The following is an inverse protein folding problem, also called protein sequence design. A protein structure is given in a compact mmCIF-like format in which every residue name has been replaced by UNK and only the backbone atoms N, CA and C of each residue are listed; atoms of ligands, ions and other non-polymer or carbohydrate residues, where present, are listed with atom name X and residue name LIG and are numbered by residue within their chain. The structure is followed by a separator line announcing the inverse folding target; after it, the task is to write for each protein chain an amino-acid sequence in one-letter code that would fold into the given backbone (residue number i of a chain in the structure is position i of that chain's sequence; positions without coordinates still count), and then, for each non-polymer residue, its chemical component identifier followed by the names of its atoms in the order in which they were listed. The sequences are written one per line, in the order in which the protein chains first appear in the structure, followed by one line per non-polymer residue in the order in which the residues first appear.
data_IF_418142553737
#
_entry.id   IF_418142553737
#
_cell.length_a   1.000
_cell.length_b   1.000
_cell.length_c   1.000
_cell.angle_alpha   90.00
_cell.angle_beta   90.00
_cell.angle_gamma   90.00
#
_symmetry.space_group_name_H-M   'P 1'
#
loop_
_entity.id
_entity.type
_entity.pdbx_description
1 polymer ?
#
# COMPACT_ATOMS: atom_id res chain seq x y z
N UNK A 1 5.69 6.09 5.50
CA UNK A 1 5.57 5.17 4.09
C UNK A 1 6.44 3.72 4.18
N UNK A 2 6.03 2.69 3.60
CA UNK A 2 7.21 1.43 3.65
C UNK A 2 8.04 1.46 2.57
N UNK A 3 9.48 0.98 2.97
CA UNK A 3 10.49 1.07 2.64
C UNK A 3 9.92 0.98 0.86
N UNK A 4 9.24 -0.19 0.19
CA UNK A 4 8.94 -0.32 -1.26
C UNK A 4 8.13 0.79 -1.91
N UNK A 5 7.29 1.74 -0.97
CA UNK A 5 7.07 2.87 -1.41
C UNK A 5 8.02 3.82 -1.43
N UNK A 6 8.85 3.78 -0.41
CA UNK A 6 9.41 5.25 -0.11
C UNK A 6 10.84 5.19 -1.70
N UNK A 7 10.95 3.98 -1.75
CA UNK A 7 12.08 3.35 -3.12
C UNK A 7 10.71 4.01 -4.45
N UNK A 8 9.71 3.55 -4.41
CA UNK A 8 9.23 4.02 -5.62
C UNK A 8 8.53 5.42 -5.62
N UNK A 9 8.51 6.30 -4.79
CA UNK A 9 8.92 7.76 -4.54
C UNK A 9 10.12 8.10 -5.00
N UNK A 10 11.20 7.56 -4.55
CA UNK A 10 12.43 8.08 -4.85
C UNK A 10 12.86 7.85 -6.43
N UNK A 11 12.51 6.45 -7.08
CA UNK A 11 12.15 6.61 -8.40
C UNK A 11 11.43 7.86 -9.23
N UNK A 12 10.44 8.10 -8.95
CA UNK A 12 9.66 9.21 -9.47
C UNK A 12 9.89 10.55 -9.49
N UNK A 13 10.88 10.76 -8.49
CA UNK A 13 10.99 12.19 -8.02
C UNK A 13 12.83 12.30 -8.64
N UNK A 14 13.56 11.35 -8.93
CA UNK A 14 14.81 11.02 -9.38
C UNK A 14 14.94 11.12 -10.59
N UNK A 15 14.23 9.71 -11.28
CA UNK A 15 14.41 9.09 -12.49
C UNK A 15 12.86 10.19 -13.31
N UNK A 16 12.12 10.06 -12.86
CA UNK A 16 10.96 10.75 -13.53
C UNK A 16 10.63 12.07 -13.41
N UNK A 17 11.30 12.67 -12.90
CA UNK A 17 11.23 14.17 -12.64
C UNK A 17 10.14 14.45 -12.01
N UNK A 18 9.56 14.19 -11.70
CA UNK A 18 8.31 14.24 -10.45
C UNK A 18 8.05 14.98 -9.93
N UNK A 19 7.66 16.32 -9.52
CA UNK A 19 8.09 16.94 -8.03
C UNK A 19 7.21 16.00 -6.86
N UNK A 20 7.79 16.31 -6.01
CA UNK A 20 6.95 15.35 -4.94
C UNK A 20 5.90 15.74 -4.19
N UNK A 21 5.03 16.85 -4.84
CA UNK A 21 3.81 16.96 -4.61
C UNK A 21 2.93 16.76 -5.73
N UNK A 22 3.31 16.50 -6.93
CA UNK A 22 2.56 15.49 -7.93
C UNK A 22 2.57 14.47 -8.10
N UNK A 23 3.00 13.76 -6.83
CA UNK A 23 2.90 12.48 -6.94
C UNK A 23 1.49 12.27 -6.11
N UNK A 24 0.47 11.08 -6.72
CA UNK A 24 -0.85 10.97 -6.22
C UNK A 24 -0.98 9.93 -5.01
N UNK A 25 -1.12 10.30 -3.48
CA UNK A 25 -0.91 9.72 -2.39
C UNK A 25 -2.37 9.36 -2.00
N UNK A 26 -2.50 8.00 -0.85
CA UNK A 26 -3.06 7.92 -0.32
C UNK A 26 -2.43 7.43 1.54
N UNK A 27 -3.37 8.42 2.45
CA UNK A 27 -2.68 8.28 3.82
C UNK A 27 -3.47 7.08 4.52
N UNK A 28 -3.22 6.04 5.38
CA UNK A 28 -3.48 5.33 6.21
C UNK A 28 -4.73 4.25 5.15
N UNK A 29 -4.45 3.65 4.01
CA UNK A 29 -5.86 2.69 3.30
C UNK A 29 -5.98 2.07 3.84
N UNK A 30 -7.20 1.43 3.99
CA UNK A 30 -8.06 0.34 4.51
C UNK A 30 -8.25 -0.71 3.19
N UNK A 31 -6.93 -1.63 3.58
CA UNK A 31 -7.35 -3.13 2.42
C UNK A 31 -8.32 -3.94 2.52
N UNK A 32 -9.79 -3.73 1.99
CA UNK A 32 -10.80 -4.69 2.39
C UNK A 32 -10.27 -6.19 1.35
N UNK A 33 -10.38 -6.95 2.41
CA UNK A 33 -10.53 -8.55 1.97
C UNK A 33 -11.90 -9.19 1.63
N UNK A 34 -12.45 -9.02 2.35
CA UNK A 34 -13.94 -9.70 2.07
C UNK A 34 -14.49 -8.47 3.11
N UNK A 35 -16.21 -9.03 3.49
CA UNK A 35 -17.22 -7.76 3.95
C UNK A 35 -16.89 -8.15 5.65
N UNK A 36 -15.96 -9.15 6.64
CA UNK A 36 -15.36 -9.04 7.41
C UNK A 36 -13.99 -8.87 7.94
N UNK A 37 -13.13 -8.85 6.91
CA UNK A 37 -11.49 -8.94 6.77
C UNK A 37 -11.39 -7.71 6.09
N UNK A 38 -10.48 -6.45 6.94
CA UNK A 38 -10.21 -5.28 6.94
C UNK A 38 -8.65 -5.48 7.42
N UNK A 39 -7.97 -4.93 6.94
CA UNK A 39 -6.70 -4.45 7.53
C UNK A 39 -6.64 -2.74 7.43
N UNK A 40 -6.21 -1.78 7.97
CA UNK A 40 -5.81 -0.73 7.99
C UNK A 40 -4.08 -0.02 7.98
N UNK A 41 -3.62 0.15 7.25
CA UNK A 41 -2.12 0.66 6.69
C UNK A 41 -1.91 1.38 7.50
N UNK A 42 -0.99 1.50 8.70
CA UNK A 42 -0.63 3.09 9.23
C UNK A 42 0.63 3.59 8.55
N UNK A 43 0.50 3.87 7.03
CA UNK A 43 1.27 4.00 6.18
C UNK A 43 0.91 5.14 4.93
N UNK A 44 1.86 5.85 4.10
CA UNK A 44 1.36 6.48 3.39
C UNK A 44 1.82 5.46 2.10
N UNK A 45 0.62 5.74 0.87
CA UNK A 45 1.49 4.52 0.15
C UNK A 45 1.24 5.68 -1.07
N UNK A 46 2.10 5.25 -2.60
CA UNK A 46 1.47 5.72 -3.85
C UNK A 46 0.42 5.27 -4.35
N UNK A 47 -0.05 6.06 -4.97
CA UNK A 47 -1.77 5.39 -5.60
C UNK A 47 -1.82 5.35 -7.45
N UNK A 48 -2.23 4.31 -7.85
CA UNK A 48 -2.48 4.05 -9.11
C UNK A 48 -3.16 5.17 -10.20
N UNK A 49 -3.28 5.02 -11.41
CA UNK A 49 -4.34 6.08 -11.60
C UNK A 49 -5.85 5.56 -11.37
N UNK A 50 -6.33 4.36 -10.69
CA UNK A 50 -7.47 3.90 -10.13
C UNK A 50 -7.68 5.10 -8.52
N UNK A 51 -6.58 5.59 -7.85
CA UNK A 51 -6.77 5.49 -6.70
C UNK A 51 -6.19 4.49 -5.84
N UNK A 52 -6.31 3.59 -6.07
CA UNK A 52 -5.48 2.41 -4.98
C UNK A 52 -4.05 2.37 -5.02
N UNK A 53 -3.81 1.98 -3.59
CA UNK A 53 -2.20 2.04 -3.54
C UNK A 53 -1.46 1.28 -3.82
N UNK A 54 -0.96 1.63 -4.59
CA UNK A 54 0.15 0.59 -5.07
C UNK A 54 1.05 -0.59 -4.11
N UNK A 55 0.54 -1.69 -4.22
CA UNK A 55 1.54 -2.61 -3.28
C UNK A 55 2.26 -3.82 -3.74
N UNK A 56 3.34 -3.93 -3.08
CA UNK A 56 4.62 -5.09 -3.82
C UNK A 56 3.75 -6.79 -4.36
N UNK A 57 4.01 -7.03 -4.79
CA UNK A 57 3.66 -8.51 -5.39
C UNK A 57 3.71 -9.53 -4.01
N UNK A 58 2.56 -10.08 -4.13
CA UNK A 58 2.77 -10.99 -3.11
C UNK A 58 2.52 -10.35 -1.88
N UNK A 59 2.31 -8.98 -0.85
CA UNK A 59 1.69 -8.70 -0.20
C UNK A 59 0.60 -8.24 0.10
N UNK A 60 -0.33 -8.39 -0.67
CA UNK A 60 -1.64 -8.66 -0.46
C UNK A 60 -2.17 -10.64 -0.19
N UNK A 61 -0.92 -11.15 -0.32
CA UNK A 61 -1.02 -12.85 -0.13
C UNK A 61 -1.04 -12.96 1.21
N UNK A 62 0.15 -12.09 1.36
CA UNK A 62 0.73 -12.16 3.15
C UNK A 62 -0.03 -11.56 4.19
N UNK A 63 -0.87 -10.42 4.24
CA UNK A 63 -1.75 -9.74 5.07
C UNK A 63 -3.03 -10.86 4.84
N UNK A 64 -3.42 -11.37 3.86
CA UNK A 64 -4.95 -12.59 3.65
C UNK A 64 -4.29 -14.27 5.13
N UNK A 65 -2.89 -14.41 4.76
CA UNK A 65 -2.26 -15.56 5.63
C UNK A 65 -2.24 -15.02 6.90
N UNK A 66 -1.63 -14.13 7.18
CA UNK A 66 -2.02 -12.70 8.46
C UNK A 66 -3.30 -13.11 9.36
N UNK A 67 -4.42 -12.71 8.42
CA UNK A 67 -5.68 -12.73 9.15
C UNK A 67 -6.02 -14.18 9.16
N UNK A 68 -5.82 -15.26 8.39
CA UNK A 68 -5.98 -16.40 8.44
C UNK A 68 -5.18 -17.06 10.19
N UNK A 69 -4.44 -16.80 10.27
CA UNK A 69 -3.53 -17.12 11.62
C UNK A 69 -4.46 -16.76 12.77
N UNK A 70 -5.03 -15.70 12.74
CA UNK A 70 -5.82 -14.82 14.24
C UNK A 70 -6.72 -15.58 14.42
N UNK A 71 -7.38 -16.52 14.40
CA UNK A 71 -8.87 -17.85 14.47
C UNK A 71 -7.97 -18.50 15.27
N UNK A 72 -7.16 -19.46 15.59
CA UNK A 72 -6.99 -20.21 16.72
C UNK A 72 -7.22 -20.19 17.72
N UNK A 73 -8.21 -20.63 18.50
CA UNK A 73 -9.24 -20.63 19.76
C UNK A 73 -8.43 -21.85 20.34
#
# INVERSE_FOLDING_TARGET
MTTDTALGVTKRVVVDKVPLQNIPYVDHPTIRFNAKESVEMPFRYITDSNGEPILPEGMKALLKEDLNKGFDF
#
